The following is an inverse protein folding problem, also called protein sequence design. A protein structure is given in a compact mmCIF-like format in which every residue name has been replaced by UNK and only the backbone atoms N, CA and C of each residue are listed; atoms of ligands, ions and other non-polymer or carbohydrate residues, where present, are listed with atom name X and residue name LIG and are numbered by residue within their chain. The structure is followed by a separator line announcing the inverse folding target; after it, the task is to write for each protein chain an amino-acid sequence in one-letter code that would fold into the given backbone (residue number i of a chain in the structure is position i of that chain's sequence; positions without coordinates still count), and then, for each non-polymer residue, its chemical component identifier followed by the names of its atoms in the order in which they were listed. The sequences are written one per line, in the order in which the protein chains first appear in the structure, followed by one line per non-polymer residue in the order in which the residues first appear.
data_IF_206140877695
#
_entry.id   IF_206140877695
#
_cell.length_a   1.000
_cell.length_b   1.000
_cell.length_c   1.000
_cell.angle_alpha   90.00
_cell.angle_beta   90.00
_cell.angle_gamma   90.00
#
_symmetry.space_group_name_H-M   'P 1'
#
loop_
_entity.id
_entity.type
_entity.pdbx_description
1 polymer ?
#
# COMPACT_ATOMS: atom_id res chain seq x y z
N UNK A 1 1.46 1.35 -28.53
CA UNK A 1 2.06 2.79 -27.94
C UNK A 1 1.48 3.26 -27.08
N UNK A 2 1.30 3.61 -25.94
CA UNK A 2 0.06 4.56 -25.10
C UNK A 2 1.09 5.57 -24.27
N UNK A 3 0.46 6.79 -24.67
CA UNK A 3 0.81 8.21 -23.61
C UNK A 3 0.64 8.28 -22.33
N UNK A 4 1.61 7.56 -21.47
CA UNK A 4 1.37 7.41 -19.58
C UNK A 4 1.52 8.80 -19.22
N UNK A 5 0.70 9.24 -18.07
CA UNK A 5 0.78 10.54 -17.40
C UNK A 5 1.02 9.60 -16.38
N UNK A 6 2.73 10.06 -15.56
CA UNK A 6 3.52 9.02 -14.51
C UNK A 6 3.39 9.88 -13.73
N UNK A 7 2.44 10.02 -12.30
CA UNK A 7 2.22 10.92 -11.25
C UNK A 7 3.43 10.14 -10.27
N UNK A 8 3.57 10.92 -9.42
CA UNK A 8 5.14 10.73 -8.57
C UNK A 8 5.07 11.92 -7.82
N UNK A 9 5.73 11.75 -6.28
CA UNK A 9 5.99 12.26 -5.00
C UNK A 9 4.74 12.36 -4.04
N UNK A 10 4.40 13.78 -4.08
CA UNK A 10 2.85 13.76 -3.08
C UNK A 10 3.62 14.07 -1.95
N UNK A 11 1.94 14.16 -1.06
CA UNK A 11 2.07 14.93 0.26
C UNK A 11 2.60 14.26 1.65
N UNK A 12 2.91 12.62 1.79
CA UNK A 12 3.02 11.44 2.30
C UNK A 12 4.63 11.63 2.79
N UNK A 13 4.70 10.71 4.14
CA UNK A 13 5.77 10.80 4.47
C UNK A 13 6.85 10.10 3.13
N UNK A 14 6.53 9.04 2.25
CA UNK A 14 7.26 8.12 1.29
C UNK A 14 7.22 9.31 0.08
N UNK A 15 6.99 10.28 0.20
CA UNK A 15 7.80 11.59 -1.10
C UNK A 15 8.99 10.65 -1.54
N UNK A 16 10.08 10.92 -1.15
CA UNK A 16 11.04 10.02 -1.86
C UNK A 16 10.98 8.93 -2.09
N UNK A 17 10.37 8.22 -1.52
CA UNK A 17 10.76 6.74 -2.19
C UNK A 17 9.35 6.77 -3.92
N UNK A 18 8.50 8.05 -3.40
CA UNK A 18 7.71 7.50 -4.98
C UNK A 18 8.77 8.13 -5.59
N UNK A 19 9.55 9.06 -5.53
CA UNK A 19 10.22 9.91 -6.46
C UNK A 19 10.99 8.72 -7.29
N UNK A 20 11.48 7.72 -6.58
CA UNK A 20 13.07 6.70 -6.48
C UNK A 20 11.64 5.97 -7.56
N UNK A 21 11.16 5.31 -7.32
CA UNK A 21 9.89 4.30 -7.73
C UNK A 21 9.84 5.18 -9.43
N UNK A 22 9.63 6.34 -9.32
CA UNK A 22 9.09 6.84 -11.02
C UNK A 22 9.79 6.81 -11.49
N UNK A 23 11.22 7.22 -11.28
CA UNK A 23 12.38 7.19 -12.42
C UNK A 23 12.68 5.58 -12.92
N UNK A 24 12.20 4.48 -12.19
CA UNK A 24 12.38 2.97 -12.84
C UNK A 24 11.37 2.98 -13.45
N UNK A 25 10.17 3.03 -12.93
CA UNK A 25 8.86 2.85 -13.52
C UNK A 25 8.69 3.24 -15.22
N UNK A 26 9.32 4.82 -14.94
CA UNK A 26 9.11 5.61 -16.39
C UNK A 26 10.49 4.92 -17.30
N UNK A 27 11.25 4.46 -16.82
CA UNK A 27 12.71 3.63 -17.87
C UNK A 27 12.04 2.41 -18.27
N UNK A 28 11.17 1.83 -17.41
CA UNK A 28 10.93 0.60 -17.58
C UNK A 28 9.46 1.13 -18.89
N UNK A 29 8.24 1.82 -18.65
CA UNK A 29 7.56 2.01 -19.95
C UNK A 29 8.08 2.71 -20.95
N UNK A 30 9.59 3.35 -21.10
CA UNK A 30 9.46 3.57 -22.16
C UNK A 30 10.28 2.78 -23.25
N UNK A 31 11.01 1.59 -22.10
CA UNK A 31 11.59 0.52 -22.96
C UNK A 31 10.64 -0.28 -23.75
N UNK A 32 9.41 0.04 -22.95
CA UNK A 32 8.14 -1.04 -23.95
C UNK A 32 7.65 -0.03 -24.75
N UNK A 33 8.14 1.07 -25.26
CA UNK A 33 7.73 2.22 -26.53
C UNK A 33 6.41 3.12 -25.87
N UNK A 34 5.88 2.87 -24.37
CA UNK A 34 5.08 4.33 -24.24
C UNK A 34 5.55 5.39 -24.58
N UNK A 35 5.10 6.65 -24.49
CA UNK A 35 5.64 7.80 -24.24
C UNK A 35 5.06 8.13 -22.79
N UNK A 36 5.97 9.05 -22.17
CA UNK A 36 5.55 9.31 -20.42
C UNK A 36 6.15 10.90 -20.32
N UNK A 37 4.64 11.20 -19.82
CA UNK A 37 4.59 12.46 -19.21
C UNK A 37 4.74 12.43 -18.04
N UNK A 38 5.85 12.80 -17.42
CA UNK A 38 6.00 13.19 -15.44
C UNK A 38 5.23 14.33 -15.03
N UNK A 39 4.65 13.88 -14.54
CA UNK A 39 4.12 14.74 -13.24
C UNK A 39 4.58 14.36 -11.74
N UNK A 40 5.05 15.58 -11.37
CA UNK A 40 5.24 15.42 -10.24
C UNK A 40 4.76 16.54 -9.14
N UNK A 41 4.21 15.80 -7.74
CA UNK A 41 3.12 16.79 -6.96
C UNK A 41 4.46 17.03 -5.84
N UNK A 42 4.54 18.41 -5.24
CA UNK A 42 4.79 18.47 -4.42
C UNK A 42 4.96 18.20 -2.47
N UNK A 43 5.49 18.56 -2.18
CA UNK A 43 4.85 18.11 -0.46
C UNK A 43 3.62 19.06 -0.07
N UNK A 44 2.90 20.25 -1.04
CA UNK A 44 2.39 21.41 -0.73
C UNK A 44 0.85 20.80 -1.50
N UNK A 45 1.26 19.87 -2.38
CA UNK A 45 -0.10 19.08 -3.36
C UNK A 45 0.51 20.00 -4.33
N UNK A 46 0.67 20.81 -5.08
CA UNK A 46 1.02 20.89 -6.18
C UNK A 46 1.66 20.26 -7.36
N UNK A 47 1.47 20.46 -8.36
CA UNK A 47 1.34 19.54 -9.34
C UNK A 47 2.69 20.35 -10.36
N UNK A 48 3.40 19.53 -11.15
CA UNK A 48 4.44 19.84 -11.76
C UNK A 48 4.78 19.00 -13.20
N UNK A 49 4.47 19.67 -14.42
CA UNK A 49 5.08 18.85 -15.68
C UNK A 49 6.74 18.80 -15.67
N UNK A 50 6.95 17.52 -14.52
CA UNK A 50 8.88 17.45 -14.57
C UNK A 50 9.27 16.92 -15.34
N UNK A 51 10.61 17.65 -15.43
CA UNK A 51 11.15 17.22 -16.53
C UNK A 51 12.00 15.49 -16.37
N UNK A 52 11.43 15.04 -17.68
CA UNK A 52 11.38 13.20 -17.95
C UNK A 52 12.89 13.01 -18.13
N UNK A 53 13.91 13.83 -18.41
CA UNK A 53 14.98 13.66 -18.80
C UNK A 53 16.50 13.83 -17.55
N UNK A 54 15.50 14.93 -16.23
CA UNK A 54 16.47 14.90 -15.58
C UNK A 54 16.55 13.59 -14.17
N UNK A 55 17.99 13.29 -13.53
CA UNK A 55 17.99 12.15 -12.56
C UNK A 55 18.61 12.97 -11.51
N UNK A 56 17.80 12.40 -10.28
CA UNK A 56 16.42 11.70 -9.90
C UNK A 56 15.63 13.00 -10.65
N UNK A 57 14.29 11.98 -10.68
CA UNK A 57 12.85 13.20 -10.92
C UNK A 57 12.69 13.85 -9.82
N UNK A 58 12.57 14.73 -10.10
CA UNK A 58 11.85 16.02 -8.27
C UNK A 58 10.57 16.75 -9.57
N UNK A 59 9.72 16.71 -7.93
CA UNK A 59 8.59 17.52 -8.42
C UNK A 59 8.65 18.71 -8.67
N UNK A 60 9.15 19.23 -10.05
CA UNK A 60 9.50 20.37 -9.98
C UNK A 60 9.27 20.89 -11.60
N UNK A 61 8.79 22.00 -12.13
CA UNK A 61 9.05 22.85 -13.53
C UNK A 61 7.57 23.23 -13.56
N UNK A 62 7.06 23.53 -14.91
CA UNK A 62 5.56 24.53 -15.00
C UNK A 62 4.33 23.67 -14.07
N UNK A 63 3.54 24.53 -13.37
CA UNK A 63 2.35 23.99 -13.08
C UNK A 63 1.31 23.12 -13.87
N UNK A 64 1.04 21.87 -13.03
CA UNK A 64 0.24 21.21 -14.18
C UNK A 64 -1.13 21.34 -13.47
N UNK A 65 -2.50 21.10 -13.92
CA UNK A 65 -3.76 20.98 -13.98
C UNK A 65 -4.24 20.02 -14.80
N UNK A 66 -4.81 18.98 -13.74
CA UNK A 66 -5.94 18.01 -14.80
C UNK A 66 -7.45 18.37 -14.98
N UNK A 67 -7.40 18.62 -16.56
CA UNK A 67 -8.93 19.24 -16.85
C UNK A 67 -10.13 18.04 -16.39
N UNK A 68 -11.06 18.45 -15.86
CA UNK A 68 -12.24 17.76 -15.19
C UNK A 68 -13.38 18.39 -16.27
N UNK A 69 -14.53 18.05 -17.08
CA UNK A 69 -14.32 16.61 -17.31
C UNK A 69 -13.15 16.61 -18.29
N UNK A 70 -12.22 15.74 -19.20
CA UNK A 70 -11.86 15.52 -20.38
C UNK A 70 -10.41 14.91 -20.16
N UNK A 71 -9.70 14.98 -18.92
CA UNK A 71 -8.85 13.47 -18.79
C UNK A 71 -7.23 14.48 -18.89
N UNK A 72 -7.20 16.05 -19.65
CA UNK A 72 -6.20 16.30 -20.26
C UNK A 72 -5.39 16.90 -19.22
N UNK A 73 -3.48 16.95 -19.32
CA UNK A 73 -2.90 17.76 -18.26
C UNK A 73 -2.65 18.63 -19.07
N UNK A 74 -2.97 20.25 -18.41
CA UNK A 74 -2.74 21.65 -18.79
C UNK A 74 -1.57 22.28 -18.12
N UNK A 75 -0.37 22.92 -18.78
CA UNK A 75 0.50 23.50 -18.31
C UNK A 75 1.04 24.38 -19.42
N UNK A 76 1.55 25.13 -19.05
CA UNK A 76 2.38 26.24 -20.10
C UNK A 76 1.05 26.75 -20.83
N UNK A 77 -0.07 27.31 -21.28
CA UNK A 77 -0.83 27.01 -21.80
C UNK A 77 -1.26 25.80 -22.92
N UNK A 78 -0.45 25.14 -22.91
CA UNK A 78 -0.86 23.74 -23.67
C UNK A 78 -1.60 22.70 -22.74
N UNK A 79 -2.53 22.19 -23.62
CA UNK A 79 -3.25 20.79 -23.07
C UNK A 79 -2.91 19.44 -23.85
N UNK A 80 -2.20 18.83 -22.77
CA UNK A 80 -1.41 17.57 -23.15
C UNK A 80 -1.90 16.50 -22.95
N UNK A 81 -2.62 16.00 -24.04
CA UNK A 81 -3.53 14.63 -23.91
C UNK A 81 -2.85 13.25 -23.53
N UNK A 82 -3.31 12.87 -22.49
CA UNK A 82 -2.66 11.12 -22.03
C UNK A 82 -4.12 10.07 -22.02
N UNK A 83 -3.50 9.35 -22.41
CA UNK A 83 -4.51 7.95 -22.34
C UNK A 83 -4.71 7.19 -20.85
N UNK A 84 -3.79 7.24 -20.06
CA UNK A 84 -3.88 6.38 -19.06
C UNK A 84 -2.97 7.13 -17.85
N UNK A 85 -3.36 7.25 -16.75
CA UNK A 85 -2.53 7.67 -14.97
C UNK A 85 -1.49 6.66 -15.01
N UNK A 86 -0.81 6.59 -14.24
CA UNK A 86 0.16 5.67 -13.18
C UNK A 86 0.95 6.67 -12.05
N UNK A 87 -0.42 6.32 -11.43
CA UNK A 87 0.19 6.60 -10.15
C UNK A 87 1.22 5.48 -8.97
N UNK A 88 2.38 6.09 -9.42
CA UNK A 88 3.61 5.93 -8.34
C UNK A 88 3.50 6.45 -6.82
N UNK A 89 1.78 6.88 -6.41
CA UNK A 89 2.10 7.54 -5.34
C UNK A 89 1.82 6.65 -3.68
N UNK A 90 2.17 6.62 -2.53
CA UNK A 90 2.56 5.92 -1.41
C UNK A 90 1.68 6.75 -0.45
N UNK A 91 1.07 6.06 0.21
CA UNK A 91 0.43 6.19 1.43
C UNK A 91 -1.05 7.32 1.05
N UNK A 92 -1.55 8.25 2.08
CA UNK A 92 -2.49 9.46 2.01
C UNK A 92 -2.45 9.80 1.15
N UNK A 93 -3.56 10.12 0.08
CA UNK A 93 -4.00 10.63 -1.12
C UNK A 93 -3.86 10.21 -2.27
N UNK A 94 -2.76 8.80 -2.29
CA UNK A 94 -2.29 7.96 -2.90
C UNK A 94 -3.41 6.78 -3.19
N UNK A 95 -2.73 6.09 -2.37
CA UNK A 95 -3.83 4.98 -1.61
C UNK A 95 -4.94 4.96 -1.15
N UNK A 96 -5.50 5.81 -0.59
CA UNK A 96 -7.09 6.05 -0.44
C UNK A 96 -8.16 6.43 -1.04
N UNK A 97 -7.80 6.40 -2.24
CA UNK A 97 -9.07 6.51 -2.93
C UNK A 97 -8.99 8.01 -3.55
N UNK A 98 -8.55 9.14 -3.23
CA UNK A 98 -8.83 10.20 -3.43
C UNK A 98 -8.19 10.75 -4.77
N UNK A 99 -6.90 10.70 -4.78
CA UNK A 99 -6.58 10.53 -6.35
C UNK A 99 -7.25 9.87 -7.58
N UNK A 100 -7.36 8.89 -7.32
CA UNK A 100 -8.30 7.86 -7.85
C UNK A 100 -9.72 8.44 -8.20
N UNK A 101 -10.34 9.05 -7.75
CA UNK A 101 -11.71 10.02 -7.40
C UNK A 101 -11.87 11.14 -8.40
N UNK A 102 -10.47 11.45 -8.46
CA UNK A 102 -10.03 12.84 -9.11
C UNK A 102 -10.02 12.51 -10.68
N UNK A 103 -9.26 10.97 -10.93
CA UNK A 103 -9.50 10.51 -12.42
C UNK A 103 -10.74 9.88 -12.68
N UNK A 104 -11.27 9.60 -12.19
CA UNK A 104 -12.82 9.28 -12.55
C UNK A 104 -13.74 10.24 -12.74
N UNK A 105 -13.50 11.56 -12.22
CA UNK A 105 -14.58 12.68 -12.20
C UNK A 105 -13.77 13.46 -13.92
N UNK A 106 -12.18 12.94 -13.71
CA UNK A 106 -11.70 14.05 -15.09
C UNK A 106 -11.94 12.53 -16.21
N UNK A 107 -12.59 11.54 -16.39
CA UNK A 107 -12.81 10.36 -17.10
C UNK A 107 -11.38 10.39 -17.41
N UNK A 108 -10.34 10.04 -17.13
CA UNK A 108 -8.90 9.29 -17.06
C UNK A 108 -8.60 7.86 -16.58
N UNK A 109 -9.16 7.10 -17.70
CA UNK A 109 -8.43 5.95 -16.79
C UNK A 109 -6.90 6.06 -16.19
N UNK A 110 -7.04 4.72 -15.26
CA UNK A 110 -5.22 4.90 -14.20
C UNK A 110 -5.17 3.13 -13.93
N UNK A 111 -4.18 3.14 -13.88
CA UNK A 111 -3.17 1.95 -13.20
C UNK A 111 -3.96 1.71 -11.45
N UNK A 112 -3.77 0.70 -11.02
CA UNK A 112 -4.29 0.63 -9.69
C UNK A 112 -5.89 0.15 -9.22
N UNK A 113 -5.57 0.08 -7.83
CA UNK A 113 -7.37 0.08 -7.87
C UNK A 113 -8.56 1.03 -7.36
N UNK A 114 -9.30 1.10 -7.89
CA UNK A 114 -10.56 1.84 -8.14
C UNK A 114 -10.76 2.89 -6.56
N UNK A 115 -11.63 4.08 -6.52
CA UNK A 115 -11.68 4.59 -5.53
C UNK A 115 -12.13 3.65 -4.14
N UNK A 116 -13.27 2.81 -4.51
CA UNK A 116 -13.79 1.84 -2.99
C UNK A 116 -12.66 0.96 -3.03
N UNK A 117 -11.86 0.23 -3.46
CA UNK A 117 -11.06 -0.72 -2.92
C UNK A 117 -10.12 0.27 -2.50
N UNK A 118 -9.35 0.78 -2.95
CA UNK A 118 -8.60 1.76 -2.49
C UNK A 118 -8.58 2.57 -1.14
N UNK A 119 -10.14 3.21 -0.84
CA UNK A 119 -10.60 3.70 0.35
C UNK A 119 -10.81 2.21 1.53
N UNK A 120 -10.88 1.37 1.34
CA UNK A 120 -11.72 -0.05 1.76
C UNK A 120 -9.93 -0.17 2.35
N UNK A 121 -8.83 -0.55 1.66
CA UNK A 121 -7.87 -1.67 1.96
C UNK A 121 -7.33 -0.28 2.86
N UNK A 122 -7.05 1.47 2.42
CA UNK A 122 -6.61 1.72 3.45
C UNK A 122 -6.79 1.88 4.64
N UNK A 123 -8.13 1.33 5.14
CA UNK A 123 -8.56 1.32 6.24
C UNK A 123 -8.90 0.22 6.92
N UNK A 124 -7.84 -0.44 7.67
CA UNK A 124 -7.49 -1.67 8.68
C UNK A 124 -8.49 -2.01 9.31
N UNK A 125 -9.67 -1.01 9.86
CA UNK A 125 -11.04 -1.44 10.53
C UNK A 125 -11.76 -2.05 9.22
N UNK A 126 -11.74 -1.56 8.55
CA UNK A 126 -12.86 -1.79 7.50
C UNK A 126 -12.02 -3.13 6.31
N UNK A 127 -11.28 -2.82 6.66
CA UNK A 127 -10.04 -4.52 5.37
C UNK A 127 -10.73 -5.20 6.67
N UNK A 128 -10.63 -5.43 7.92
CA UNK A 128 -10.33 -6.29 8.33
C UNK A 128 -12.28 -6.90 8.73
N UNK A 129 -12.90 -5.99 8.61
CA UNK A 129 -14.66 -6.51 8.60
C UNK A 129 -14.83 -7.43 7.40
N UNK A 130 -14.29 -6.77 6.58
CA UNK A 130 -14.77 -7.67 4.87
C UNK A 130 -13.64 -8.44 4.85
N UNK A 131 -12.83 -9.09 5.46
CA UNK A 131 -12.15 -10.15 5.36
C UNK A 131 -12.53 -11.03 6.09
N UNK A 132 -13.16 -11.15 7.39
CA UNK A 132 -13.94 -11.56 8.44
C UNK A 132 -14.88 -11.97 8.13
N UNK A 133 -15.84 -10.97 6.87
CA UNK A 133 -17.05 -11.56 6.38
C UNK A 133 -16.90 -12.61 5.13
N UNK A 134 -15.81 -12.46 4.73
CA UNK A 134 -15.15 -13.52 3.12
C UNK A 134 -14.82 -14.63 4.41
N UNK A 135 -14.72 -14.89 5.80
CA UNK A 135 -14.30 -16.15 6.13
C UNK A 135 -12.99 -15.98 6.32
N UNK A 136 -11.65 -14.63 5.94
CA UNK A 136 -10.61 -14.97 5.61
C UNK A 136 -9.72 -14.98 6.73
N UNK A 137 -8.56 -15.69 7.48
CA UNK A 137 -8.16 -15.34 8.71
C UNK A 137 -7.65 -14.29 8.76
N UNK A 138 -8.09 -13.98 10.15
CA UNK A 138 -7.50 -12.63 10.57
C UNK A 138 -6.76 -12.64 11.91
N UNK A 139 -6.32 -11.69 12.45
CA UNK A 139 -5.80 -11.98 13.85
C UNK A 139 -6.87 -11.09 14.79
N UNK A 140 -7.15 -11.47 15.89
CA UNK A 140 -7.83 -10.62 16.78
C UNK A 140 -7.88 -9.40 16.98
N UNK A 141 -8.85 -8.26 17.18
CA UNK A 141 -8.63 -6.63 17.16
C UNK A 141 -10.01 -6.18 17.97
N UNK A 142 -9.80 -5.38 18.74
CA UNK A 142 -10.83 -4.26 18.76
C UNK A 142 -10.05 -2.48 18.41
N UNK A 143 -11.64 -2.17 17.91
CA UNK A 143 -11.83 -0.65 17.60
C UNK A 143 -11.58 0.60 18.44
N UNK A 144 -10.68 1.13 18.62
CA UNK A 144 -11.22 2.39 19.56
C UNK A 144 -11.43 3.53 18.54
N UNK A 145 -12.77 4.41 19.07
CA UNK A 145 -12.85 5.61 18.39
C UNK A 145 -12.71 6.52 19.46
N UNK A 146 -11.93 7.70 18.91
CA UNK A 146 -11.56 8.66 20.03
C UNK A 146 -12.61 9.74 21.05
N UNK A 147 -13.99 9.29 20.16
CA UNK A 147 -15.01 9.75 20.63
C UNK A 147 -15.62 8.90 22.06
N UNK A 148 -15.41 7.83 21.84
CA UNK A 148 -15.47 6.86 22.93
C UNK A 148 -14.81 6.71 24.32
N UNK A 149 -12.97 6.59 23.36
CA UNK A 149 -11.95 6.51 24.42
C UNK A 149 -11.95 8.09 25.32
N UNK A 150 -12.28 8.98 24.94
CA UNK A 150 -12.62 10.49 25.72
C UNK A 150 -13.48 10.24 26.77
N UNK A 151 -14.55 9.57 26.65
CA UNK A 151 -15.42 9.47 27.32
C UNK A 151 -15.15 9.18 28.64
N UNK A 152 -14.60 7.50 28.69
CA UNK A 152 -13.21 6.91 29.81
C UNK A 152 -12.48 5.94 29.40
N UNK A 153 -11.14 6.23 29.39
CA UNK A 153 -9.56 5.80 28.77
C UNK A 153 -9.55 4.59 29.78
N UNK A 154 -9.79 4.66 30.84
CA UNK A 154 -9.63 3.56 31.95
C UNK A 154 -10.40 2.22 31.47
N UNK A 155 -11.95 2.14 31.61
CA UNK A 155 -12.71 1.29 30.89
C UNK A 155 -12.06 0.68 29.74
N UNK A 156 -11.89 1.90 28.58
CA UNK A 156 -11.54 0.89 27.24
C UNK A 156 -9.93 0.04 27.11
N UNK A 157 -9.32 0.76 28.35
CA UNK A 157 -8.06 0.21 28.19
C UNK A 157 -8.44 -0.86 28.91
N UNK A 158 -9.34 -1.17 30.09
CA UNK A 158 -9.70 -2.55 30.67
C UNK A 158 -9.84 -3.25 30.01
N UNK A 159 -10.89 -2.81 29.10
CA UNK A 159 -11.64 -3.70 28.13
C UNK A 159 -10.91 -4.94 27.33
N UNK A 160 -10.18 -3.77 26.70
CA UNK A 160 -9.07 -4.30 26.10
C UNK A 160 -7.43 -5.38 26.39
N UNK A 161 -7.68 -5.15 27.70
CA UNK A 161 -6.63 -5.73 28.32
C UNK A 161 -7.38 -7.73 28.69
N UNK A 162 -8.68 -7.49 28.77
CA UNK A 162 -9.53 -8.95 29.45
C UNK A 162 -9.90 -9.69 28.01
N UNK A 163 -10.21 -8.50 26.84
CA UNK A 163 -10.62 -9.09 25.36
C UNK A 163 -9.61 -9.46 24.85
N UNK A 164 -8.40 -9.28 24.76
CA UNK A 164 -7.19 -9.50 24.25
C UNK A 164 -6.01 -9.91 24.87
N UNK A 165 -5.71 -9.49 26.36
CA UNK A 165 -4.57 -10.19 26.80
C UNK A 165 -3.62 -8.96 26.27
N UNK A 166 -2.31 -9.24 26.46
CA UNK A 166 -1.00 -9.12 26.19
C UNK A 166 0.05 -9.83 25.86
N UNK A 167 0.71 -9.18 24.95
CA UNK A 167 1.17 -8.24 24.54
C UNK A 167 0.15 -7.47 23.77
N UNK A 168 -0.44 -6.52 22.78
CA UNK A 168 -1.13 -6.00 21.73
C UNK A 168 -0.53 -5.03 21.19
N UNK A 169 -0.26 -4.60 19.76
CA UNK A 169 0.13 -3.96 19.09
C UNK A 169 -1.11 -3.04 18.63
N UNK A 170 -1.07 -1.72 19.00
CA UNK A 170 -1.65 -0.55 18.83
C UNK A 170 -1.51 0.22 17.12
N UNK A 171 -2.13 0.36 16.16
CA UNK A 171 -1.71 1.02 15.02
C UNK A 171 -3.40 2.19 14.85
N UNK A 172 -2.89 3.18 13.72
CA UNK A 172 -4.12 4.20 13.49
C UNK A 172 -5.00 3.48 12.67
N UNK A 173 -5.74 3.41 12.39
CA UNK A 173 -6.91 2.78 11.77
C UNK A 173 -6.60 3.07 10.03
N UNK A 174 -6.20 4.27 9.39
CA UNK A 174 -5.67 4.79 8.30
C UNK A 174 -4.37 5.24 7.84
N UNK A 175 -3.52 4.74 8.48
CA UNK A 175 -2.17 5.01 7.83
C UNK A 175 -1.31 3.88 7.48
N UNK A 176 -0.70 3.98 6.77
CA UNK A 176 0.72 3.56 6.41
C UNK A 176 1.96 3.06 6.86
N UNK A 177 3.34 2.66 6.36
CA UNK A 177 4.44 2.88 6.91
C UNK A 177 4.95 2.93 8.06
N UNK A 178 3.70 2.49 8.91
CA UNK A 178 4.10 2.07 10.48
C UNK A 178 4.41 2.87 11.25
N UNK A 179 4.06 4.08 10.87
CA UNK A 179 3.66 5.46 11.25
C UNK A 179 2.39 5.33 12.30
N UNK A 180 3.00 5.48 13.89
CA UNK A 180 2.02 5.74 15.12
C UNK A 180 1.85 3.99 15.37
N UNK A 181 2.27 3.34 15.18
CA UNK A 181 2.44 1.55 15.62
C UNK A 181 3.12 1.91 16.80
N UNK A 182 2.19 1.42 17.55
CA UNK A 182 3.40 1.11 19.30
C UNK A 182 2.88 -0.76 19.75
N UNK A 183 4.21 -0.93 20.56
CA UNK A 183 3.88 -2.70 21.00
C UNK A 183 3.45 -1.87 22.53
N UNK A 184 2.54 -2.84 23.08
CA UNK A 184 1.74 -2.62 24.10
C UNK A 184 2.19 -4.21 25.19
N UNK A 185 2.49 -3.43 26.41
CA UNK A 185 2.77 -4.93 27.22
C UNK A 185 2.08 -5.19 28.55
N UNK A 186 1.33 -4.03 28.81
CA UNK A 186 0.02 -3.82 29.95
C UNK A 186 -0.77 -2.59 29.91
N UNK A 187 -1.60 -2.34 30.76
CA UNK A 187 -2.87 -1.36 30.45
C UNK A 187 -1.91 -0.16 30.52
N UNK A 188 -1.14 0.28 31.15
CA UNK A 188 -0.09 1.35 31.08
C UNK A 188 0.39 2.30 29.94
N UNK A 189 1.55 1.15 29.02
CA UNK A 189 1.53 1.26 27.57
C UNK A 189 0.45 0.88 26.80
N UNK A 190 -0.65 0.47 26.62
CA UNK A 190 -1.90 0.58 26.14
C UNK A 190 -2.31 2.03 25.87
N UNK A 191 -2.56 2.29 27.59
CA UNK A 191 -3.16 3.63 26.94
C UNK A 191 -1.90 4.62 26.34
N UNK A 192 -0.66 4.39 26.68
CA UNK A 192 -0.06 5.69 26.32
C UNK A 192 -0.05 5.56 24.33
N UNK A 193 -0.04 4.24 24.03
CA UNK A 193 0.31 3.68 22.95
C UNK A 193 -1.42 4.33 21.65
N UNK A 194 -2.30 4.16 23.05
CA UNK A 194 -3.73 4.66 22.21
C UNK A 194 -3.70 6.03 21.89
N UNK A 195 -3.36 7.30 22.72
CA UNK A 195 -3.32 8.73 22.86
C UNK A 195 -2.26 8.99 21.99
N UNK A 196 -0.74 7.92 21.54
CA UNK A 196 -0.44 8.55 20.56
C UNK A 196 -0.68 8.04 18.84
N UNK A 197 -1.74 7.24 19.41
CA UNK A 197 -2.12 6.99 17.62
C UNK A 197 -3.63 7.86 17.35
N UNK A 198 -3.98 8.13 18.35
CA UNK A 198 -5.17 9.03 18.37
C UNK A 198 -4.75 10.44 17.94
N UNK A 199 -3.52 10.34 17.98
CA UNK A 199 -2.81 11.61 17.41
C UNK A 199 -2.90 11.61 15.85
N UNK A 200 -2.76 10.44 15.46
CA UNK A 200 -2.89 10.12 13.60
C UNK A 200 -3.91 9.94 13.10
N UNK A 201 -5.04 10.04 13.75
CA UNK A 201 -5.97 10.00 13.38
C UNK A 201 -7.58 9.58 14.81
N UNK A 202 -8.63 9.48 13.69
CA UNK A 202 -9.88 9.52 14.62
C UNK A 202 -10.16 8.10 15.54
N UNK A 203 -9.59 7.17 14.87
CA UNK A 203 -9.99 5.57 15.00
C UNK A 203 -8.80 4.60 15.01
N UNK A 204 -8.07 3.79 15.85
CA UNK A 204 -7.07 3.23 16.01
C UNK A 204 -7.69 1.66 16.12
N UNK A 205 -6.74 0.56 15.88
CA UNK A 205 -6.62 -0.91 16.08
C UNK A 205 -6.08 -1.37 16.98
N UNK A 206 -6.39 -2.03 18.01
CA UNK A 206 -5.26 -2.47 19.50
C UNK A 206 -5.83 -4.16 18.62
N UNK A 207 -5.02 -4.86 18.41
CA UNK A 207 -4.68 -6.24 17.94
C UNK A 207 -3.66 -7.09 18.74
N UNK A 208 -3.98 -8.13 19.05
CA UNK A 208 -3.29 -9.44 19.94
C UNK A 208 -1.87 -9.75 18.85
N UNK A 209 -1.14 -9.45 20.07
CA UNK A 209 0.84 -10.04 19.39
C UNK A 209 0.32 -11.13 18.14
N UNK A 210 1.17 -11.15 17.12
CA UNK A 210 1.08 -12.37 15.91
C UNK A 210 2.49 -12.64 16.34
N UNK A 211 3.16 -14.23 16.60
CA UNK A 211 4.39 -14.15 16.53
C UNK A 211 4.70 -15.13 15.46
N UNK A 212 5.19 -14.73 14.36
CA UNK A 212 5.03 -15.48 13.49
C UNK A 212 5.98 -14.87 12.39
N UNK A 213 6.39 -15.95 10.74
CA UNK A 213 6.85 -15.18 9.69
C UNK A 213 6.06 -14.26 9.00
N UNK A 214 6.70 -13.41 8.63
CA UNK A 214 5.89 -12.34 7.52
C UNK A 214 6.04 -12.55 6.20
N UNK A 215 5.18 -12.82 5.83
CA UNK A 215 4.56 -13.28 4.35
C UNK A 215 4.21 -12.65 3.32
N UNK A 216 4.44 -11.94 1.92
CA UNK A 216 3.79 -11.04 1.04
C UNK A 216 3.71 -12.07 -0.26
N UNK A 217 2.59 -11.57 -0.62
CA UNK A 217 2.01 -11.97 -1.64
C UNK A 217 1.72 -10.45 -3.08
N UNK A 218 2.39 -10.59 -4.28
CA UNK A 218 1.75 -9.98 -5.34
C UNK A 218 0.74 -10.48 -5.99
N UNK A 219 -0.32 -9.71 -5.89
CA UNK A 219 -1.46 -9.49 -6.94
C UNK A 219 -1.57 -8.74 -8.20
N UNK A 220 -2.14 -9.50 -9.08
CA UNK A 220 -3.14 -8.69 -10.21
C UNK A 220 -4.17 -9.37 -10.30
N UNK A 221 -4.50 -8.36 -11.15
CA UNK A 221 -5.72 -8.31 -11.67
C UNK A 221 -6.40 -9.98 -12.46
N UNK A 222 -7.96 -10.32 -12.48
CA UNK A 222 -7.72 -11.50 -12.82
C UNK A 222 -7.95 -12.45 -11.89
N UNK A 223 -7.85 -12.80 -10.43
CA UNK A 223 -6.87 -12.34 -9.67
C UNK A 223 -5.66 -13.29 -10.00
N UNK A 224 -4.74 -13.16 -10.37
CA UNK A 224 -3.23 -13.62 -10.37
C UNK A 224 -2.30 -13.53 -9.29
N UNK A 225 -2.02 -14.97 -8.50
CA UNK A 225 -1.07 -14.56 -7.48
C UNK A 225 0.35 -14.92 -7.96
N UNK A 226 1.58 -14.15 -7.47
CA UNK A 226 2.70 -14.32 -8.26
C UNK A 226 3.57 -15.85 -6.67
N UNK A 227 4.93 -15.91 -6.60
CA UNK A 227 5.37 -16.91 -6.09
C UNK A 227 5.93 -16.06 -4.61
N UNK A 228 4.97 -15.97 -3.05
CA UNK A 228 5.57 -15.59 -1.97
C UNK A 228 6.30 -15.41 -1.83
N UNK A 229 6.91 -14.05 -1.08
CA UNK A 229 8.45 -13.31 -0.31
C UNK A 229 7.79 -13.14 1.04
N UNK A 230 9.59 -13.06 1.71
CA UNK A 230 8.82 -13.38 2.88
C UNK A 230 10.41 -12.24 3.11
N UNK A 231 9.99 -11.58 4.67
CA UNK A 231 10.54 -10.68 5.21
C UNK A 231 10.99 -11.31 6.51
N UNK A 232 12.24 -10.97 6.90
CA UNK A 232 13.09 -11.71 7.81
C UNK A 232 14.01 -10.29 8.41
N UNK A 233 13.32 -9.91 9.68
CA UNK A 233 13.78 -8.68 10.43
C UNK A 233 14.63 -9.24 11.14
N UNK A 234 15.89 -8.67 11.43
CA UNK A 234 17.22 -9.38 12.17
C UNK A 234 16.87 -9.18 13.75
N UNK A 235 16.20 -7.96 13.98
CA UNK A 235 15.91 -7.46 15.63
C UNK A 235 15.04 -6.56 15.67
N UNK A 236 14.01 -6.91 16.53
CA UNK A 236 12.54 -6.06 16.61
C UNK A 236 11.29 -6.47 15.62
N UNK A 237 10.81 -5.31 15.40
CA UNK A 237 10.06 -5.39 14.28
C UNK A 237 9.60 -4.69 13.10
N UNK A 238 8.88 -4.83 12.00
CA UNK A 238 9.03 -4.13 11.16
C UNK A 238 8.77 -2.44 10.88
N UNK A 239 10.06 -1.70 11.53
CA UNK A 239 9.58 -0.51 11.62
C UNK A 239 9.52 0.20 10.49
N UNK A 240 9.45 1.60 9.81
CA UNK A 240 9.62 2.42 9.01
C UNK A 240 11.12 2.29 8.41
N UNK A 241 11.83 3.01 9.66
CA UNK A 241 13.22 2.63 9.21
C UNK A 241 14.00 1.01 9.27
N UNK A 242 13.35 0.41 9.36
CA UNK A 242 13.71 -1.53 8.85
C UNK A 242 13.08 -1.25 7.53
N UNK A 243 12.50 -0.90 6.86
CA UNK A 243 12.08 -0.58 5.71
C UNK A 243 12.69 -0.32 4.82
N UNK A 244 13.26 0.87 5.09
CA UNK A 244 13.42 2.02 4.00
C UNK A 244 15.24 2.58 4.01
N UNK A 245 15.65 2.08 5.17
CA UNK A 245 16.99 2.99 5.75
C UNK A 245 18.21 1.64 6.52
N UNK A 246 17.80 0.54 6.75
CA UNK A 246 18.39 -0.58 7.15
C UNK A 246 19.06 -1.79 6.93
N UNK A 247 20.25 -2.21 6.97
CA UNK A 247 20.55 -3.53 6.26
C UNK A 247 20.10 -4.98 7.03
N UNK A 248 19.47 -3.83 7.92
CA UNK A 248 18.91 -5.32 9.31
C UNK A 248 17.65 -5.90 8.36
N UNK A 249 17.15 -5.67 7.47
CA UNK A 249 16.29 -6.57 6.55
C UNK A 249 16.41 -7.69 5.75
N UNK A 250 16.12 -8.52 5.52
CA UNK A 250 16.32 -9.89 4.62
C UNK A 250 15.05 -10.15 3.79
N UNK A 251 15.07 -9.29 2.79
CA UNK A 251 13.97 -9.87 1.84
C UNK A 251 14.09 -11.28 0.64
N UNK A 252 13.62 -12.33 1.34
CA UNK A 252 13.48 -13.55 0.31
C UNK A 252 12.63 -14.10 -0.93
N UNK A 253 12.70 -14.05 -1.84
CA UNK A 253 12.34 -14.21 -2.98
C UNK A 253 12.46 -15.43 -4.30
N UNK A 254 11.73 -16.75 -3.69
CA UNK A 254 10.87 -16.59 -3.46
C UNK A 254 10.54 -17.09 -1.80
N UNK A 255 9.81 -17.12 -0.92
CA UNK A 255 9.96 -17.46 0.38
C UNK A 255 10.25 -18.99 0.78
N UNK A 256 10.89 -19.45 1.75
CA UNK A 256 10.85 -21.09 2.24
C UNK A 256 9.73 -21.11 2.68
N UNK A 257 8.60 -21.47 2.13
CA UNK A 257 7.96 -21.77 2.44
C UNK A 257 7.52 -23.72 1.63
N UNK A 258 6.79 -24.55 2.21
CA UNK A 258 6.22 -25.71 1.05
C UNK A 258 5.38 -24.98 0.55
N UNK A 259 5.43 -26.38 -0.81
CA UNK A 259 4.92 -25.79 -1.84
C UNK A 259 3.26 -25.79 -1.39
N UNK A 260 2.52 -26.73 -0.87
CA UNK A 260 0.98 -26.60 0.37
C UNK A 260 0.88 -25.44 0.06
N UNK A 261 1.82 -24.66 1.28
CA UNK A 261 1.50 -23.89 2.12
C UNK A 261 1.54 -22.26 1.37
N UNK A 262 2.63 -21.96 0.20
CA UNK A 262 2.71 -21.50 -1.21
C UNK A 262 1.53 -21.46 -1.70
N UNK A 263 0.95 -22.49 -1.76
CA UNK A 263 -0.24 -22.99 -2.87
C UNK A 263 -1.32 -22.21 -1.67
N UNK A 264 -1.56 -22.22 -0.60
CA UNK A 264 -2.67 -21.86 0.48
C UNK A 264 -2.54 -20.04 0.57
N UNK A 265 -1.20 -19.58 0.80
CA UNK A 265 -1.28 -18.23 0.97
C UNK A 265 -1.38 -17.29 -0.44
N UNK A 266 -1.25 -18.09 -1.47
CA UNK A 266 -1.63 -17.53 -2.95
C UNK A 266 -3.00 -17.58 -3.20
N UNK A 267 -3.59 -18.46 -2.45
CA UNK A 267 -5.31 -18.66 -2.99
C UNK A 267 -5.62 -17.36 -1.68
N UNK A 268 -4.96 -17.54 -0.70
CA UNK A 268 -6.04 -16.63 0.32
C UNK A 268 -5.85 -15.13 -0.23
N UNK A 269 -4.17 -14.94 -0.62
CA UNK A 269 -4.36 -13.57 -1.39
C UNK A 269 -5.22 -13.03 -2.30
N UNK A 270 -5.37 -13.89 -3.39
CA UNK A 270 -6.46 -13.72 -3.98
C UNK A 270 -7.96 -13.30 -3.91
N UNK A 271 -8.22 -14.07 -3.10
CA UNK A 271 -9.59 -13.82 -2.25
C UNK A 271 -9.47 -12.74 -1.31
N UNK A 272 -8.44 -12.02 -0.58
CA UNK A 272 -8.47 -10.58 -0.13
C UNK A 272 -8.52 -9.89 -1.30
N UNK A 273 -7.49 -9.95 -2.01
CA UNK A 273 -7.99 -9.19 -3.23
C UNK A 273 -9.41 -8.55 -3.69
N UNK A 274 -9.93 -9.73 -3.84
CA UNK A 274 -11.42 -9.94 -4.37
C UNK A 274 -12.38 -9.48 -3.28
N UNK A 275 -11.93 -10.03 -1.75
CA UNK A 275 -12.96 -9.23 -0.61
C UNK A 275 -12.99 -7.61 -0.32
N UNK A 276 -11.64 -6.93 -1.19
CA UNK A 276 -11.61 -5.63 -0.65
C UNK A 276 -11.53 -4.79 -2.36
N UNK A 277 -12.06 -5.67 -2.93
CA UNK A 277 -12.80 -4.81 -4.19
C UNK A 277 -11.63 -3.95 -5.22
N UNK A 278 -10.38 -4.91 -5.25
CA UNK A 278 -9.16 -4.54 -5.19
C UNK A 278 -9.45 -4.39 -7.16
N UNK A 279 -8.41 -3.50 -7.51
CA UNK A 279 -8.21 -3.61 -9.13
C UNK A 279 -7.14 -3.69 -9.45
N UNK A 280 -6.79 -3.89 -10.78
CA UNK A 280 -5.19 -3.63 -11.37
C UNK A 280 -3.78 -4.57 -10.49
N UNK A 281 -3.48 -4.21 -9.04
CA UNK A 281 -2.44 -4.37 -8.39
C UNK A 281 -2.76 -4.40 -7.15
N UNK A 282 -2.32 -5.10 -6.24
CA UNK A 282 -2.48 -5.53 -4.50
C UNK A 282 -1.56 -5.83 -4.53
N UNK A 283 -0.37 -5.89 -3.27
CA UNK A 283 0.23 -7.01 -2.25
C UNK A 283 -0.24 -7.05 -1.00
N UNK A 284 -0.68 -8.34 -0.80
CA UNK A 284 -1.17 -9.14 0.35
C UNK A 284 -0.25 -9.30 1.58
N UNK A 285 -0.13 -8.69 2.40
CA UNK A 285 0.75 -8.69 3.54
C UNK A 285 -0.12 -9.58 4.80
N UNK A 286 1.00 -11.04 5.36
CA UNK A 286 0.41 -11.98 6.16
C UNK A 286 1.17 -12.15 7.28
N UNK A 287 0.57 -12.38 8.64
CA UNK A 287 1.86 -13.21 9.29
C UNK A 287 1.43 -14.86 9.19
N UNK A 288 2.33 -15.28 9.62
CA UNK A 288 2.26 -16.99 9.25
C UNK A 288 2.86 -17.36 10.56
N UNK A 289 1.98 -18.38 11.00
CA UNK A 289 2.21 -19.53 12.69
C UNK A 289 1.98 -20.49 12.17
N UNK A 290 2.89 -21.60 12.15
CA UNK A 290 3.34 -23.09 11.19
C UNK A 290 2.69 -23.95 12.14
N UNK A 291 3.23 -23.64 13.51
CA UNK A 291 2.67 -24.30 14.38
C UNK A 291 1.43 -23.75 15.35
N UNK A 292 0.57 -22.69 15.01
CA UNK A 292 -0.28 -22.21 15.18
C UNK A 292 -1.88 -21.97 14.24
N UNK A 293 -1.80 -20.76 14.34
CA UNK A 293 -2.93 -20.39 13.46
C UNK A 293 -3.36 -20.50 11.92
N UNK A 294 -1.69 -21.18 11.37
CA UNK A 294 -1.46 -21.00 9.62
C UNK A 294 -1.42 -19.42 9.92
N UNK A 295 -2.15 -18.76 8.25
CA UNK A 295 -1.49 -17.50 7.83
C UNK A 295 -2.92 -16.90 8.40
N UNK A 296 -2.52 -15.53 9.01
CA UNK A 296 -3.84 -14.24 9.20
C UNK A 296 -3.48 -13.51 8.31
N UNK A 297 -4.31 -12.47 7.58
CA UNK A 297 -4.01 -11.53 7.14
C UNK A 297 -3.82 -10.38 7.43
N UNK A 298 -2.61 -9.57 7.74
CA UNK A 298 -2.37 -8.57 8.01
C UNK A 298 -2.68 -7.08 7.70
N UNK A 299 -2.24 -6.78 6.27
CA UNK A 299 -2.63 -5.66 5.35
C UNK A 299 -2.84 -6.35 3.99
N UNK A 300 -3.36 -4.90 3.22
CA UNK A 300 -3.30 -4.88 1.72
C UNK A 300 -2.68 -3.55 0.96
N UNK A 301 -1.60 -3.57 0.38
CA UNK A 301 -1.44 -2.53 0.02
C UNK A 301 -1.36 -2.42 -1.34
N UNK A 302 -2.55 -1.23 -2.04
CA UNK A 302 -2.95 -1.05 -3.15
C UNK A 302 -1.96 -0.33 -4.25
N UNK A 303 -0.90 0.53 -3.69
CA UNK A 303 0.09 0.69 -4.39
C UNK A 303 1.44 0.48 -3.33
N UNK A 304 2.11 -0.44 -3.45
CA UNK A 304 3.22 -1.05 -2.93
C UNK A 304 4.57 -0.56 -3.76
N UNK A 305 4.93 -0.40 -2.44
CA UNK A 305 6.81 0.00 -3.24
C UNK A 305 7.31 -0.94 -4.68
N UNK A 306 7.89 0.25 -5.18
CA UNK A 306 7.40 -0.08 -6.69
C UNK A 306 8.77 0.20 -7.72
N UNK A 307 9.48 -0.14 -6.72
CA UNK A 307 11.43 -0.20 -7.35
C UNK A 307 11.53 -1.72 -7.68
N UNK A 308 12.59 -1.84 -9.01
CA UNK A 308 13.07 -3.27 -9.44
C UNK A 308 13.37 -4.24 -7.85
N UNK A 309 13.42 -3.40 -6.70
CA UNK A 309 14.25 -4.21 -5.46
C UNK A 309 13.35 -4.19 -4.24
N UNK A 310 11.62 -3.75 -4.84
CA UNK A 310 10.78 -3.82 -3.89
C UNK A 310 10.37 -5.23 -4.22
N UNK A 311 9.64 -5.72 -3.01
CA UNK A 311 8.70 -7.22 -2.84
C UNK A 311 7.88 -7.15 -4.04
N UNK A 312 7.71 -6.59 -4.16
CA UNK A 312 5.94 -6.57 -5.53
C UNK A 312 6.98 -7.09 -6.73
N UNK A 313 7.71 -6.06 -7.23
CA UNK A 313 8.06 -6.86 -8.71
C UNK A 313 9.09 -7.80 -8.32
N UNK A 314 10.16 -7.91 -6.83
CA UNK A 314 10.82 -8.78 -7.08
C UNK A 314 10.11 -10.72 -7.03
N UNK A 315 8.91 -10.15 -6.64
CA UNK A 315 7.82 -11.54 -6.43
C UNK A 315 7.53 -11.89 -7.79
N UNK A 316 6.97 -10.93 -8.55
CA UNK A 316 6.39 -11.34 -9.95
C UNK A 316 7.99 -11.39 -11.27
N UNK A 317 8.55 -10.85 -10.73
CA UNK A 317 10.38 -11.12 -11.18
C UNK A 317 10.79 -13.07 -11.31
N UNK A 318 10.21 -13.39 -9.99
CA UNK A 318 10.52 -14.55 -9.69
C UNK A 318 9.54 -15.67 -9.88
N UNK A 319 8.49 -15.08 -10.34
CA UNK A 319 7.43 -15.33 -11.18
C UNK A 319 7.43 -15.66 -12.43
N UNK A 320 8.32 -15.09 -13.34
CA UNK A 320 8.54 -15.12 -14.79
C UNK A 320 8.45 -13.64 -15.32
N UNK A 321 7.62 -12.45 -15.03
CA UNK A 321 7.26 -11.24 -15.20
C UNK A 321 8.74 -10.11 -14.95
N UNK A 322 8.94 -9.70 -16.14
CA UNK A 322 10.26 -9.00 -15.92
C UNK A 322 9.19 -7.60 -15.47
N UNK A 323 10.39 -6.63 -14.89
CA UNK A 323 9.75 -5.38 -14.19
C UNK A 323 8.95 -4.64 -15.68
N UNK A 324 9.73 -4.70 -16.46
CA UNK A 324 9.10 -3.89 -17.98
C UNK A 324 7.41 -4.41 -17.99
N UNK A 325 7.86 -5.38 -18.28
CA UNK A 325 6.24 -6.28 -18.15
C UNK A 325 5.42 -6.49 -17.62
N UNK A 326 5.60 -6.05 -16.72
CA UNK A 326 4.87 -5.92 -15.05
C UNK A 326 4.15 -4.53 -15.24
N UNK A 327 5.03 -3.60 -15.72
CA UNK A 327 4.76 -2.16 -16.19
C UNK A 327 3.58 -2.23 -17.07
N UNK A 328 3.93 -2.98 -18.11
CA UNK A 328 3.53 -2.97 -19.45
C UNK A 328 1.81 -3.50 -19.27
N UNK A 329 1.97 -4.74 -18.83
CA UNK A 329 0.29 -4.93 -18.31
C UNK A 329 -0.29 -4.50 -17.49
N UNK A 330 0.08 -4.10 -16.43
CA UNK A 330 -0.96 -2.86 -15.39
C UNK A 330 -1.21 -1.44 -16.34
N UNK A 331 -0.58 -1.15 -17.48
CA UNK A 331 -1.11 0.02 -18.57
C UNK A 331 -2.08 -0.65 -19.28
N UNK A 332 -1.81 -1.97 -19.52
CA UNK A 332 -3.14 -2.50 -20.26
C UNK A 332 -4.18 -3.33 -19.46
N UNK A 333 -4.41 -3.13 -18.28
CA UNK A 333 -4.96 -3.97 -17.61
C UNK A 333 -5.77 -2.72 -17.27
N UNK A 334 -5.14 -1.20 -16.98
CA UNK A 334 -6.21 -0.24 -16.81
C UNK A 334 -6.99 0.46 -17.90
N UNK A 335 -6.09 0.14 -19.28
CA UNK A 335 -7.33 0.04 -20.76
C UNK A 335 -8.52 -0.80 -21.24
N UNK A 336 -8.37 -1.60 -20.24
CA UNK A 336 -9.68 -2.72 -20.77
C UNK A 336 -10.43 -2.61 -19.96
#
# INVERSE_FOLDING_TARGET
MVRVALFFGGRSEEHEVSCVSAVSTLEALESRGHEVVAVGIDRAGVWHLADSERRPLAAEGPQALLEVPGGRLLADDRAIAVNVAFPVLHGPYGEDGTIQGLFEMAGLAYVGSGVLGSAVAMDKDVANRLCREAGLPISEYVVVRRSSYLDDPAEVVGDIGDDLGFPVFVKPAALGSSVGISRADDEGSLKDAIDDALGHGPKVIVEREVVGREIEVAVLEGPRASVPGEIVVKTGWYTYDAKYRDDATELIVPSHLHESEAATVRSLACRVFEALECRGLARVDFFYEPDGRGFLVNELNTMPGFTPKSMFPMMWAATGMSYPELCDELVSLALS
#
